data_IF_152759561369
#
_entry.id   IF_152759561369
#
_cell.length_a   1.000
_cell.length_b   1.000
_cell.length_c   1.000
_cell.angle_alpha   90.00
_cell.angle_beta   90.00
_cell.angle_gamma   90.00
#
_symmetry.space_group_name_H-M   'P 1'
#
loop_
_entity.id
_entity.type
_entity.pdbx_description
1 polymer ?
#
# COMPACT_ATOMS: atom_id res chain seq x y z
N UNK A 1 26.84 -10.19 16.22
CA UNK A 1 26.24 -11.21 15.51
C UNK A 1 25.17 -10.51 14.92
N UNK A 2 24.91 -10.19 13.69
CA UNK A 2 24.01 -9.91 12.81
C UNK A 2 23.15 -11.38 12.64
N UNK A 3 21.96 -11.00 13.05
CA UNK A 3 20.96 -12.66 12.93
C UNK A 3 20.73 -12.03 11.30
N UNK A 4 20.99 -12.79 10.55
CA UNK A 4 20.80 -12.96 9.16
C UNK A 4 19.61 -13.16 9.05
N UNK A 5 18.27 -11.67 8.73
CA UNK A 5 17.17 -11.66 8.09
C UNK A 5 17.54 -12.62 7.38
N UNK A 6 16.30 -13.82 7.51
CA UNK A 6 15.73 -15.04 6.74
C UNK A 6 14.35 -14.56 5.96
N UNK A 7 14.53 -13.25 5.97
CA UNK A 7 12.86 -12.86 5.17
C UNK A 7 13.12 -12.30 3.64
N UNK A 8 12.85 -12.34 3.26
CA UNK A 8 12.02 -11.67 1.35
C UNK A 8 11.31 -10.73 1.56
N UNK A 9 11.33 -9.14 1.34
CA UNK A 9 11.02 -8.30 1.99
C UNK A 9 10.17 -8.16 0.14
N UNK A 10 9.03 -7.45 -0.28
CA UNK A 10 8.84 -7.07 -1.56
C UNK A 10 7.88 -6.12 -1.20
N UNK A 11 7.92 -4.55 -1.87
CA UNK A 11 7.03 -3.84 -2.05
C UNK A 11 6.17 -3.69 -3.63
N UNK A 12 4.94 -4.09 -2.84
CA UNK A 12 3.36 -4.11 -3.67
C UNK A 12 3.19 -2.78 -4.20
N UNK A 13 4.11 -1.74 -4.80
CA UNK A 13 3.65 -0.52 -5.28
C UNK A 13 4.76 0.04 -5.97
N UNK A 14 4.12 0.31 -6.97
CA UNK A 14 4.63 1.15 -8.37
C UNK A 14 5.23 2.86 -7.93
N UNK A 15 5.00 3.20 -6.66
CA UNK A 15 5.25 4.48 -6.22
C UNK A 15 6.83 4.98 -6.07
N UNK A 16 7.46 6.27 -6.73
CA UNK A 16 8.84 5.93 -6.21
C UNK A 16 8.63 6.92 -4.30
N UNK A 17 8.22 7.04 -3.97
CA UNK A 17 7.96 8.05 -2.52
C UNK A 17 8.05 7.31 -1.62
N UNK A 18 7.18 5.77 -1.90
CA UNK A 18 7.70 4.59 -0.99
C UNK A 18 8.78 4.14 -1.22
N UNK A 19 9.06 4.09 -2.39
CA UNK A 19 10.56 3.04 -2.38
C UNK A 19 11.37 4.11 -1.47
N UNK A 20 11.36 5.31 -2.04
CA UNK A 20 12.62 6.01 -1.35
C UNK A 20 12.27 6.20 0.44
N UNK A 21 11.08 6.08 0.85
CA UNK A 21 10.80 6.14 2.33
C UNK A 21 11.61 4.65 2.91
N UNK A 22 10.93 3.83 2.65
CA UNK A 22 11.69 2.25 2.82
C UNK A 22 13.39 2.43 3.02
N UNK A 23 13.68 2.68 1.44
CA UNK A 23 15.00 3.32 1.50
C UNK A 23 15.87 3.76 2.27
N UNK A 24 15.24 5.16 2.72
CA UNK A 24 15.94 5.81 3.73
C UNK A 24 15.83 5.30 5.26
N UNK A 25 15.26 4.24 5.37
CA UNK A 25 15.13 3.48 6.60
C UNK A 25 15.79 2.02 6.53
N UNK A 26 16.53 1.93 5.86
CA UNK A 26 17.82 0.77 5.41
C UNK A 26 17.53 -0.42 4.84
N UNK A 27 15.84 -0.53 4.72
CA UNK A 27 15.56 -1.69 4.24
C UNK A 27 15.92 -2.35 2.75
N UNK A 28 16.13 -3.35 2.83
CA UNK A 28 16.57 -3.80 1.40
C UNK A 28 15.24 -4.62 0.35
N UNK A 29 14.73 -4.52 -0.36
CA UNK A 29 13.35 -4.88 -0.94
C UNK A 29 13.65 -5.11 -2.60
N UNK A 30 12.57 -5.88 -3.07
CA UNK A 30 12.56 -5.99 -4.29
C UNK A 30 10.89 -4.91 -4.31
N UNK A 31 10.77 -4.37 -5.53
CA UNK A 31 9.68 -3.25 -6.13
C UNK A 31 9.37 -4.67 -7.43
N UNK A 32 7.78 -4.84 -6.61
CA UNK A 32 6.42 -5.61 -7.80
C UNK A 32 5.18 -5.16 -7.37
N UNK A 33 4.68 -4.51 -8.71
CA UNK A 33 3.49 -3.45 -8.40
C UNK A 33 2.25 -4.31 -8.64
N UNK A 34 1.15 -4.25 -8.04
CA UNK A 34 -0.08 -5.42 -8.18
C UNK A 34 -0.77 -4.20 -9.63
N UNK A 35 -0.68 -5.39 -10.26
CA UNK A 35 -1.69 -4.67 -11.44
C UNK A 35 -3.29 -4.68 -11.92
N UNK A 36 -3.36 -5.78 -10.66
CA UNK A 36 -4.88 -6.17 -10.33
C UNK A 36 -6.10 -5.15 -10.36
N UNK A 37 -7.05 -5.16 -11.25
CA UNK A 37 -7.88 -3.96 -10.64
C UNK A 37 -8.50 -4.12 -8.96
N UNK A 38 -8.29 -2.81 -8.66
CA UNK A 38 -8.79 -2.15 -7.45
C UNK A 38 -10.31 -1.84 -7.58
N UNK A 39 -10.68 -2.90 -5.99
CA UNK A 39 -12.28 -3.41 -5.93
C UNK A 39 -12.81 -3.30 -4.69
N UNK A 40 -12.87 -1.94 -3.96
CA UNK A 40 -13.37 -1.41 -2.90
C UNK A 40 -15.00 -1.49 -2.77
N UNK A 41 -15.65 -2.19 -1.75
CA UNK A 41 -16.85 -1.51 -1.47
C UNK A 41 -17.11 -0.74 -0.39
N UNK A 42 -15.98 -0.35 0.31
CA UNK A 42 -16.39 1.02 1.53
C UNK A 42 -16.33 2.11 0.69
N UNK A 43 -16.26 3.71 1.24
CA UNK A 43 -16.58 4.68 0.62
C UNK A 43 -16.13 5.81 2.32
N UNK A 44 -15.76 4.50 2.82
CA UNK A 44 -14.78 5.38 4.20
C UNK A 44 -13.67 5.08 3.89
N UNK A 45 -12.55 6.81 4.03
CA UNK A 45 -11.38 6.58 4.07
C UNK A 45 -10.70 5.84 4.33
N UNK A 46 -10.22 5.51 5.74
CA UNK A 46 -9.36 5.11 6.47
C UNK A 46 -9.94 3.35 6.12
N UNK A 47 -11.12 2.72 5.79
CA UNK A 47 -11.68 1.52 5.45
C UNK A 47 -11.32 1.04 4.24
N UNK A 48 -10.83 2.02 3.18
CA UNK A 48 -11.02 2.26 1.61
C UNK A 48 -9.15 1.83 2.00
N UNK A 49 -8.21 2.69 2.02
CA UNK A 49 -6.88 2.68 1.76
C UNK A 49 -6.64 1.28 2.62
N UNK A 50 -6.83 0.58 3.69
CA UNK A 50 -6.79 -0.63 4.12
C UNK A 50 -6.95 -1.49 3.44
N UNK A 51 -8.46 -2.04 2.64
CA UNK A 51 -9.04 -2.83 2.12
C UNK A 51 -8.02 -2.63 0.32
N UNK A 52 -8.13 -1.66 -0.21
CA UNK A 52 -6.82 -1.82 -1.40
C UNK A 52 -5.44 -1.71 -0.92
N UNK A 53 -5.12 -1.37 0.05
CA UNK A 53 -3.41 -1.83 0.49
C UNK A 53 -3.55 -3.29 0.58
N UNK A 54 -4.21 -3.92 1.32
CA UNK A 54 -4.94 -5.14 1.72
C UNK A 54 -4.54 -6.10 0.28
N UNK A 55 -5.34 -5.93 -0.62
CA UNK A 55 -5.46 -6.35 -2.08
C UNK A 55 -4.30 -6.61 -2.75
N UNK A 56 -3.64 -5.07 -2.62
CA UNK A 56 -2.36 -5.11 -3.28
C UNK A 56 -1.40 -6.19 -2.82
N UNK A 57 -1.38 -6.19 -1.32
CA UNK A 57 -0.31 -7.27 -1.21
C UNK A 57 -0.82 -8.60 -1.17
N UNK A 58 -1.56 -8.70 -1.14
CA UNK A 58 -2.48 -10.14 -1.15
C UNK A 58 -1.61 -11.03 -2.95
N UNK A 59 -2.09 -9.52 -3.58
CA UNK A 59 -1.90 -9.74 -4.73
C UNK A 59 -0.59 -10.37 -5.46
N UNK A 60 0.15 -9.56 -4.93
CA UNK A 60 1.80 -10.08 -5.34
C UNK A 60 2.36 -11.46 -4.19
N UNK A 61 1.79 -11.32 -3.11
CA UNK A 61 2.07 -12.78 -2.46
C UNK A 61 1.23 -14.03 -3.17
N UNK A 62 0.29 -13.76 -3.58
CA UNK A 62 0.24 -15.08 -4.38
C UNK A 62 1.10 -15.22 -5.86
N UNK A 63 1.83 -14.13 -6.22
CA UNK A 63 2.13 -14.57 -7.57
C UNK A 63 3.02 -15.22 -7.38
N UNK A 64 3.52 -14.82 -5.63
CA UNK A 64 5.15 -15.47 -5.70
C UNK A 64 4.98 -16.19 -5.21
N UNK A 65 3.93 -16.81 -4.57
CA UNK A 65 4.64 -18.34 -3.84
C UNK A 65 3.15 -19.03 -4.32
N UNK A 66 3.11 -19.10 -5.82
CA UNK A 66 2.39 -19.87 -6.56
C UNK A 66 1.20 -20.05 -6.12
N UNK A 67 0.52 -19.70 -6.04
CA UNK A 67 -0.97 -19.50 -5.92
C UNK A 67 -1.73 -20.76 -4.27
N UNK A 68 -0.64 -21.27 -3.79
CA UNK A 68 -0.78 -21.37 -2.39
C UNK A 68 -1.00 -20.59 -1.22
N UNK A 69 -2.08 -19.89 -1.29
CA UNK A 69 -2.55 -18.79 -0.48
C UNK A 69 -4.21 -19.43 0.14
N UNK A 70 -3.96 -20.16 1.56
CA UNK A 70 -4.89 -19.92 2.38
C UNK A 70 -5.15 -18.50 2.37
N UNK A 71 -6.84 -18.33 2.26
CA UNK A 71 -7.69 -17.47 2.84
C UNK A 71 -7.43 -16.80 4.08
N UNK A 72 -7.00 -16.01 5.07
CA UNK A 72 -6.98 -15.59 5.88
C UNK A 72 -8.45 -15.55 6.49
N UNK A 73 -9.30 -15.43 6.26
CA UNK A 73 -10.75 -15.18 6.46
C UNK A 73 -11.55 -16.41 6.31
N UNK A 74 -10.92 -17.33 6.45
CA UNK A 74 -11.91 -18.84 6.44
C UNK A 74 -11.74 -19.30 7.85
N UNK A 75 -12.61 -19.25 8.43
CA UNK A 75 -13.14 -19.51 10.01
C UNK A 75 -12.00 -20.26 10.91
N UNK A 76 -11.39 -20.37 12.32
CA UNK A 76 -10.36 -20.58 12.94
C UNK A 76 -11.01 -22.34 12.92
N UNK A 77 -10.51 -22.88 12.32
CA UNK A 77 -10.36 -24.80 13.14
C UNK A 77 -9.91 -25.81 11.68
N UNK A 78 -8.37 -25.43 11.99
CA UNK A 78 -7.94 -26.62 11.47
C UNK A 78 -6.34 -26.26 11.66
N UNK A 79 -6.18 -26.79 13.17
CA UNK A 79 -4.48 -26.94 13.27
C UNK A 79 -3.80 -27.63 12.53
N UNK A 80 -3.34 -27.74 11.22
CA UNK A 80 -2.41 -28.47 10.42
C UNK A 80 -1.37 -28.37 10.65
N UNK A 81 -0.22 -28.50 11.31
CA UNK A 81 1.52 -28.34 11.58
C UNK A 81 1.92 -29.11 10.20
N UNK A 82 1.96 -28.46 9.15
CA UNK A 82 2.50 -28.21 7.96
C UNK A 82 4.15 -28.03 8.33
N UNK A 83 4.79 -28.85 8.88
CA UNK A 83 6.59 -28.60 8.56
C UNK A 83 6.58 -28.66 7.28
N UNK A 84 7.46 -27.18 7.02
CA UNK A 84 8.02 -27.22 5.58
C UNK A 84 9.11 -28.22 5.40
N UNK A 85 9.21 -28.85 4.75
CA UNK A 85 10.07 -30.04 5.03
C UNK A 85 11.28 -28.80 3.97
N UNK A 86 12.89 -29.37 5.20
CA UNK A 86 14.14 -28.46 4.74
C UNK A 86 14.46 -29.26 2.98
N UNK A 87 14.65 -27.72 2.20
CA UNK A 87 15.24 -28.14 1.25
C UNK A 87 16.42 -28.98 1.14
N UNK A 88 16.86 -30.06 0.10
CA UNK A 88 17.70 -30.89 -0.12
C UNK A 88 19.02 -30.45 0.58
N UNK A 89 19.22 -28.97 0.50
CA UNK A 89 20.15 -28.01 1.26
C UNK A 89 20.55 -27.46 2.35
N UNK A 90 19.74 -28.19 3.24
CA UNK A 90 19.29 -27.57 4.76
C UNK A 90 19.29 -25.83 5.24
N UNK A 91 19.08 -25.56 3.84
CA UNK A 91 18.67 -24.07 4.30
C UNK A 91 17.31 -23.63 4.09
N UNK A 92 16.85 -22.90 5.69
CA UNK A 92 15.51 -22.52 5.56
C UNK A 92 15.31 -21.50 3.87
N UNK A 93 14.05 -21.59 3.31
CA UNK A 93 14.13 -20.45 2.12
C UNK A 93 13.17 -19.17 3.41
N UNK A 94 13.54 -17.89 2.62
CA UNK A 94 13.64 -16.55 3.27
C UNK A 94 12.05 -16.85 3.46
N UNK A 95 11.39 -16.01 4.28
CA UNK A 95 9.96 -16.11 4.54
C UNK A 95 9.84 -14.83 3.95
N UNK A 96 8.64 -15.05 2.68
CA UNK A 96 7.92 -13.93 1.87
C UNK A 96 7.02 -13.16 2.95
N UNK A 97 7.62 -11.63 2.85
CA UNK A 97 6.87 -10.38 3.70
C UNK A 97 6.62 -9.54 2.14
N UNK A 98 5.54 -9.37 2.19
CA UNK A 98 4.65 -8.52 1.29
C UNK A 98 4.39 -6.92 1.53
N UNK A 99 4.70 -5.95 1.83
CA UNK A 99 4.07 -4.85 2.06
C UNK A 99 3.09 -3.97 0.54
N UNK A 100 2.10 -3.67 1.24
CA UNK A 100 0.97 -3.12 -0.07
C UNK A 100 0.57 -1.82 0.92
N UNK A 101 0.14 -1.13 0.11
CA UNK A 101 -0.05 0.43 0.46
C UNK A 101 -0.78 1.14 -0.61
N UNK A 102 -1.78 1.73 -0.12
CA UNK A 102 -2.81 2.75 -0.58
C UNK A 102 -2.80 4.21 -0.37
N UNK A 103 -3.23 5.00 -0.90
CA UNK A 103 -3.44 6.22 -0.07
C UNK A 103 -4.36 7.39 -0.95
N UNK A 104 -5.04 8.16 0.07
CA UNK A 104 -6.54 8.55 -0.64
C UNK A 104 -6.42 10.20 -0.18
N UNK A 105 -6.72 11.26 -0.73
CA UNK A 105 -7.39 12.67 -0.37
C UNK A 105 -8.42 12.39 -0.08
N UNK A 106 -9.31 13.22 1.32
CA UNK A 106 -10.36 13.57 1.31
C UNK A 106 -9.98 14.53 1.58
N UNK A 107 -11.10 15.78 0.91
CA UNK A 107 -11.47 17.17 1.03
C UNK A 107 -13.03 17.20 1.64
N UNK A 108 -13.88 17.86 2.93
CA UNK A 108 -14.89 17.84 3.46
C UNK A 108 -15.67 16.57 3.17
N UNK A 109 -15.12 15.58 3.76
CA UNK A 109 -15.59 14.01 3.56
C UNK A 109 -15.95 13.36 2.20
N UNK A 110 -15.40 13.88 1.44
CA UNK A 110 -15.23 13.47 -0.08
C UNK A 110 -13.98 12.77 -0.45
N UNK A 111 -13.56 11.70 -0.37
CA UNK A 111 -12.88 11.04 -1.28
C UNK A 111 -12.31 11.63 -2.56
N UNK A 112 -10.97 12.67 -2.78
CA UNK A 112 -10.94 12.96 -4.28
C UNK A 112 -9.43 11.61 -5.13
N UNK A 113 -10.56 11.25 -5.80
CA UNK A 113 -9.54 10.34 -7.14
C UNK A 113 -8.60 10.53 -7.66
N UNK A 114 -7.95 9.80 -8.33
CA UNK A 114 -6.69 10.71 -9.59
C UNK A 114 -7.50 11.62 -10.29
N UNK A 115 -6.57 12.94 -10.46
CA UNK A 115 -7.14 13.19 -12.04
C UNK A 115 -6.87 12.92 -13.37
N UNK A 116 -8.12 12.69 -14.36
CA UNK A 116 -7.74 12.15 -15.39
C UNK A 116 -7.47 13.76 -16.76
N UNK A 117 -7.21 14.01 -15.91
CA UNK A 117 -6.76 15.29 -16.97
C UNK A 117 -6.61 16.44 -16.58
N UNK A 118 -5.91 17.52 -17.30
CA UNK A 118 -5.26 18.83 -16.74
C UNK A 118 -6.55 19.77 -15.98
N UNK A 119 -8.02 19.85 -16.49
CA UNK A 119 -8.96 20.70 -16.17
C UNK A 119 -9.45 19.72 -14.98
N UNK A 120 -9.25 18.19 -14.80
CA UNK A 120 -9.83 17.35 -13.41
C UNK A 120 -8.93 17.56 -12.58
N UNK A 121 -7.48 18.06 -12.57
CA UNK A 121 -6.41 18.49 -11.87
C UNK A 121 -6.14 20.33 -11.23
N UNK A 122 -6.85 20.71 -12.39
CA UNK A 122 -6.68 21.90 -11.65
C UNK A 122 -8.11 22.26 -10.89
N UNK A 123 -9.56 21.97 -10.98
CA UNK A 123 -10.54 22.15 -10.08
C UNK A 123 -10.33 21.34 -8.60
N UNK A 124 -9.85 20.09 -8.90
CA UNK A 124 -9.07 19.41 -7.23
C UNK A 124 -8.24 20.24 -6.64
N UNK A 125 -7.13 20.74 -7.03
CA UNK A 125 -6.51 21.98 -6.44
C UNK A 125 -6.78 23.09 -6.41
N UNK A 126 -7.98 24.00 -7.02
CA UNK A 126 -8.53 24.64 -6.79
C UNK A 126 -9.78 24.57 -5.43
N UNK A 127 -10.43 23.36 -4.98
CA UNK A 127 -11.00 23.16 -4.29
C UNK A 127 -10.14 22.79 -3.13
N UNK A 128 -8.34 22.52 -3.11
CA UNK A 128 -8.09 22.40 -1.55
C UNK A 128 -7.13 23.46 -1.07
N UNK A 129 -6.93 24.45 -2.06
CA UNK A 129 -6.23 25.51 -1.95
C UNK A 129 -6.83 26.04 -0.78
N UNK A 130 -5.74 26.94 0.17
CA UNK A 130 -6.27 28.06 1.32
C UNK A 130 -7.23 27.41 2.42
N UNK A 131 -6.74 25.50 2.46
CA UNK A 131 -7.85 24.91 3.07
C UNK A 131 -7.01 23.76 3.77
N UNK A 132 -7.56 23.27 5.08
CA UNK A 132 -7.30 21.85 5.31
C UNK A 132 -7.60 21.09 4.69
N UNK A 133 -7.38 19.80 4.60
CA UNK A 133 -7.83 18.40 4.06
C UNK A 133 -7.37 16.96 4.81
N UNK A 134 -7.42 16.15 4.26
CA UNK A 134 -6.70 14.99 4.75
C UNK A 134 -6.06 13.95 4.10
N UNK A 135 -5.19 13.34 4.30
CA UNK A 135 -4.53 12.11 3.72
C UNK A 135 -4.81 11.02 4.55
N UNK A 136 -5.39 9.93 3.78
CA UNK A 136 -5.06 8.65 4.07
C UNK A 136 -4.29 7.71 3.68
N UNK A 137 -3.32 7.04 4.85
CA UNK A 137 -2.52 6.01 3.90
C UNK A 137 -2.64 4.36 4.58
N UNK A 138 -3.33 3.91 3.56
CA UNK A 138 -3.47 2.32 4.32
C UNK A 138 -1.87 1.85 3.55
N UNK A 139 -1.79 0.92 5.14
CA UNK A 139 -0.65 0.29 5.13
C UNK A 139 -1.07 -1.53 5.16
N UNK A 140 -0.44 -2.72 4.52
CA UNK A 140 -0.79 -3.89 4.79
C UNK A 140 0.72 -4.75 4.75
N UNK A 141 1.07 -5.48 5.71
CA UNK A 141 2.09 -6.49 6.24
C UNK A 141 1.58 -7.58 5.84
N UNK A 142 1.83 -8.24 4.86
CA UNK A 142 1.20 -9.38 4.18
C UNK A 142 2.30 -10.87 4.67
N UNK A 143 2.43 -11.92 5.20
CA UNK A 143 3.11 -12.96 4.60
C UNK A 143 2.32 -14.38 5.19
N UNK A 144 2.62 -15.70 5.13
CA UNK A 144 2.13 -16.82 5.53
C UNK A 144 1.50 -16.74 6.63
N UNK A 145 2.72 -16.55 8.11
CA UNK A 145 2.23 -16.51 8.73
C UNK A 145 0.79 -15.61 9.97
N UNK A 146 1.35 -14.42 9.34
CA UNK A 146 0.64 -13.41 9.95
C UNK A 146 -0.06 -12.16 8.57
N UNK A 147 -1.29 -11.35 9.25
CA UNK A 147 -1.37 -10.10 8.46
C UNK A 147 -1.64 -8.84 9.09
N UNK A 148 -0.75 -8.16 8.90
CA UNK A 148 -1.47 -6.52 9.87
C UNK A 148 -1.67 -5.60 8.67
N UNK A 149 -2.99 -4.87 9.12
CA UNK A 149 -3.30 -4.00 8.17
C UNK A 149 -3.70 -2.50 9.16
N UNK A 150 -3.40 -1.55 9.05
CA UNK A 150 -3.66 -0.30 9.91
C UNK A 150 -3.69 0.81 8.42
N UNK A 151 -3.87 2.39 9.07
CA UNK A 151 -3.87 3.24 8.58
C UNK A 151 -3.64 4.25 9.14
N UNK A 152 -3.12 5.40 8.57
CA UNK A 152 -2.71 6.62 9.42
C UNK A 152 -3.60 7.98 8.02
N UNK A 153 -3.77 8.42 9.23
CA UNK A 153 -4.37 9.64 8.64
C UNK A 153 -3.67 11.10 9.19
N UNK A 154 -3.52 11.99 7.82
CA UNK A 154 -2.94 13.18 8.27
C UNK A 154 -3.18 14.59 8.06
N UNK A 155 -3.37 15.36 8.28
CA UNK A 155 -4.03 16.70 7.93
C UNK A 155 -3.21 17.28 7.28
N UNK A 156 -3.46 17.85 5.97
CA UNK A 156 -2.36 18.86 5.31
C UNK A 156 -3.36 20.17 4.92
N UNK A 157 -2.42 20.90 5.10
CA UNK A 157 -3.01 22.59 4.71
C UNK A 157 -2.09 23.00 3.91
N UNK A 158 -3.03 23.21 2.75
CA UNK A 158 -2.87 24.25 1.65
C UNK A 158 -2.31 25.92 1.74
N UNK A 159 -1.12 26.66 1.32
CA UNK A 159 -2.01 28.07 1.15
C UNK A 159 -2.54 28.21 0.24
N UNK A 160 -3.09 29.79 0.16
CA UNK A 160 -3.96 30.41 -1.06
C UNK A 160 -3.17 30.32 -2.12
N UNK A 161 -3.60 29.72 -3.34
CA UNK A 161 -2.87 29.31 -4.46
C UNK A 161 -4.00 30.45 -5.82
N UNK A 162 -2.77 31.28 -6.28
CA UNK A 162 -3.60 31.82 -7.43
C UNK A 162 -3.53 30.88 -8.79
N UNK A 163 -5.00 31.17 -10.01
CA UNK A 163 -4.39 30.37 -11.07
C UNK A 163 -3.36 29.84 -11.38
N UNK A 164 -2.85 30.86 -11.60
CA UNK A 164 -1.13 30.69 -12.63
C UNK A 164 -0.66 30.08 -11.63
N UNK A 165 -0.45 29.69 -10.55
CA UNK A 165 0.36 28.76 -9.56
C UNK A 165 -0.25 27.39 -9.85
N UNK A 166 -1.51 27.43 -9.70
CA UNK A 166 -2.34 26.12 -9.98
C UNK A 166 -1.70 25.44 -11.56
N UNK A 167 -1.84 26.29 -12.18
CA UNK A 167 -1.43 25.96 -13.68
C UNK A 167 -0.03 25.29 -13.42
N UNK A 168 1.05 25.98 -12.87
CA UNK A 168 2.50 25.98 -13.04
C UNK A 168 2.64 24.49 -12.25
N UNK A 169 2.01 24.37 -11.05
CA UNK A 169 2.26 23.14 -10.14
C UNK A 169 1.38 21.70 -11.60
N UNK A 170 0.48 22.18 -11.83
CA UNK A 170 -0.08 21.13 -12.54
C UNK A 170 1.23 20.30 -13.83
N UNK A 171 2.27 21.65 -14.19
CA UNK A 171 2.64 21.19 -15.13
C UNK A 171 4.19 21.01 -14.87
N UNK A 172 4.42 20.95 -13.60
CA UNK A 172 5.83 20.82 -13.34
C UNK A 172 5.95 19.02 -12.76
#
# INVERSE_FOLDING_TARGET
MQKEQNVRLVLASASPRRRELLSQIGLEFTVMPSTKEENAKTTEAGALVQELSRQKAVDIWEQLSGGQGQNPDADQEQIAEETQEPNLNGKRQPELLVIGADTVVCCEGKILGKPHSREAAAEMLTALQGRSHEVYTGVTLYSQSETVTFFECTQVEFYPMTEVEISEYIDS
#
